data_IF_988207627420
#
_entry.id   IF_988207627420
#
_cell.length_a   1.000
_cell.length_b   1.000
_cell.length_c   1.000
_cell.angle_alpha   90.00
_cell.angle_beta   90.00
_cell.angle_gamma   90.00
#
_symmetry.space_group_name_H-M   'P 1'
#
loop_
_entity.id
_entity.type
_entity.pdbx_description
1 polymer ?
#
# COMPACT_ATOMS: atom_id res chain seq x y z
N UNK A 1 6.95 -59.09 4.47
CA UNK A 1 5.70 -58.34 5.37
C UNK A 1 6.69 -56.74 5.66
N UNK A 2 6.89 -55.85 4.83
CA UNK A 2 7.27 -54.84 5.23
C UNK A 2 6.55 -53.66 5.46
N UNK A 3 6.66 -52.96 6.79
CA UNK A 3 5.74 -51.82 7.28
C UNK A 3 6.22 -50.76 6.64
N UNK A 4 5.15 -50.06 5.30
CA UNK A 4 4.83 -48.70 4.97
C UNK A 4 5.33 -47.90 5.87
N UNK A 5 6.56 -46.85 5.67
CA UNK A 5 6.48 -45.40 6.38
C UNK A 5 5.35 -44.74 6.12
N UNK A 6 4.47 -44.21 6.51
CA UNK A 6 3.55 -42.91 6.55
C UNK A 6 4.46 -42.04 6.53
N UNK A 7 4.63 -41.13 5.76
CA UNK A 7 5.11 -39.98 5.54
C UNK A 7 4.14 -39.20 5.79
N UNK A 8 3.73 -38.51 7.02
CA UNK A 8 2.97 -37.81 7.30
C UNK A 8 3.56 -35.90 6.46
N UNK A 9 2.78 -36.73 5.69
CA UNK A 9 2.79 -34.57 4.28
C UNK A 9 2.39 -33.88 5.69
N UNK A 10 3.44 -33.06 6.16
CA UNK A 10 3.35 -31.85 6.82
C UNK A 10 2.98 -31.29 5.62
N UNK A 11 1.32 -30.89 5.53
CA UNK A 11 1.17 -29.86 4.49
C UNK A 11 2.19 -28.65 4.79
N UNK A 12 3.50 -28.25 4.20
CA UNK A 12 4.23 -27.17 4.12
C UNK A 12 2.20 -25.99 3.65
N UNK A 13 1.82 -25.99 4.49
CA UNK A 13 1.10 -24.26 3.88
C UNK A 13 1.57 -23.56 3.24
N UNK A 14 1.71 -23.74 2.17
CA UNK A 14 2.33 -23.28 1.22
C UNK A 14 2.83 -21.67 2.18
N UNK A 15 4.27 -21.35 2.34
CA UNK A 15 4.44 -20.09 3.25
C UNK A 15 4.47 -19.46 2.23
N UNK A 16 3.24 -18.62 2.44
CA UNK A 16 3.11 -17.46 0.53
C UNK A 16 4.58 -16.53 0.89
N UNK A 17 4.87 -16.56 0.12
CA UNK A 17 6.44 -16.41 0.47
C UNK A 17 5.73 -14.75 -0.82
N UNK A 18 6.08 -13.47 0.12
CA UNK A 18 5.48 -12.31 -0.93
C UNK A 18 6.57 -11.87 -1.42
N UNK A 19 6.54 -10.60 -2.39
CA UNK A 19 8.06 -10.52 -2.69
C UNK A 19 7.46 -9.20 -3.47
N UNK A 20 7.97 -8.49 -3.89
CA UNK A 20 8.01 -7.07 -4.51
C UNK A 20 7.39 -6.94 -5.68
N UNK A 21 7.76 -8.08 -6.56
CA UNK A 21 7.19 -8.35 -7.65
C UNK A 21 5.97 -8.91 -7.85
N UNK A 22 5.47 -9.27 -6.81
CA UNK A 22 4.09 -9.48 -6.52
C UNK A 22 3.16 -8.58 -6.82
N UNK A 23 3.61 -7.12 -6.18
CA UNK A 23 2.79 -6.21 -6.23
C UNK A 23 2.56 -5.59 -7.86
N UNK A 24 3.27 -5.86 -8.88
CA UNK A 24 3.82 -5.38 -10.26
C UNK A 24 1.81 -5.33 -10.55
N UNK A 25 1.93 -3.94 -11.26
CA UNK A 25 0.59 -3.64 -11.94
C UNK A 25 -0.32 -2.63 -11.13
N UNK A 26 -1.18 -2.50 -11.87
CA UNK A 26 -2.16 -0.99 -11.42
C UNK A 26 -3.25 -1.04 -10.30
N UNK A 27 -3.13 0.03 -9.10
CA UNK A 27 -3.97 -0.43 -8.33
C UNK A 27 -4.96 1.40 -7.43
N UNK A 28 -6.39 1.17 -7.46
CA UNK A 28 -6.52 2.22 -6.75
C UNK A 28 -6.28 2.51 -5.48
N UNK A 29 -5.75 3.34 -4.95
CA UNK A 29 -5.36 3.55 -3.89
C UNK A 29 -6.40 4.62 -2.66
N UNK A 30 -7.05 4.39 -2.34
CA UNK A 30 -7.86 4.94 -1.23
C UNK A 30 -7.73 5.27 0.14
N UNK A 31 -7.41 6.32 0.82
CA UNK A 31 -7.06 6.21 2.10
C UNK A 31 -8.28 7.75 2.98
N UNK A 32 -8.54 7.36 4.27
CA UNK A 32 -8.96 8.57 4.82
C UNK A 32 -8.24 9.18 5.70
N UNK A 33 -8.04 10.17 6.53
CA UNK A 33 -6.95 10.78 7.39
C UNK A 33 -7.31 12.12 8.04
N UNK A 34 -6.86 12.32 8.80
CA UNK A 34 -6.68 13.59 9.72
C UNK A 34 -5.65 14.40 9.47
N UNK A 35 -5.41 15.71 9.07
CA UNK A 35 -3.94 16.28 9.04
C UNK A 35 -4.31 17.47 10.64
N UNK A 36 -3.62 18.18 11.41
CA UNK A 36 -3.45 18.79 12.36
C UNK A 36 -2.88 20.14 11.65
N UNK A 37 -2.97 21.06 11.51
CA UNK A 37 -2.94 22.19 11.39
C UNK A 37 -3.04 23.14 12.45
N UNK A 38 -1.65 23.42 13.22
CA UNK A 38 -1.93 24.09 14.48
C UNK A 38 -2.65 23.83 15.25
N UNK A 39 -2.96 22.73 15.47
CA UNK A 39 -4.13 22.02 16.67
C UNK A 39 -5.29 22.24 16.37
N UNK A 40 -5.90 22.36 15.09
CA UNK A 40 -6.95 21.67 14.14
C UNK A 40 -6.71 20.79 13.43
N UNK A 41 -7.76 19.89 13.90
CA UNK A 41 -7.45 18.46 13.08
C UNK A 41 -8.63 18.88 11.75
N UNK A 42 -7.81 18.41 10.44
CA UNK A 42 -8.98 18.61 9.51
C UNK A 42 -8.57 17.27 8.79
N UNK A 43 -10.10 17.07 8.31
CA UNK A 43 -10.10 15.73 7.43
C UNK A 43 -9.42 15.48 5.71
N UNK A 44 -9.01 15.04 5.98
CA UNK A 44 -8.36 14.84 4.50
C UNK A 44 -9.13 13.08 3.54
N UNK A 45 -9.45 13.33 1.98
CA UNK A 45 -9.45 11.89 1.67
C UNK A 45 -9.06 11.94 0.13
N UNK A 46 -8.20 10.61 0.10
CA UNK A 46 -7.64 10.85 -0.97
C UNK A 46 -8.00 9.23 -1.65
N UNK A 47 -8.15 9.67 -3.39
CA UNK A 47 -8.31 8.35 -4.58
C UNK A 47 -7.42 8.62 -5.30
N UNK A 48 -6.74 7.89 -5.49
CA UNK A 48 -5.19 7.74 -6.51
C UNK A 48 -4.81 6.43 -7.07
N UNK A 49 -4.46 6.44 -8.49
CA UNK A 49 -4.04 5.57 -8.92
C UNK A 49 -2.52 5.37 -8.97
N UNK A 50 -2.06 3.86 -8.01
CA UNK A 50 -0.60 3.63 -8.01
C UNK A 50 -0.27 2.33 -8.87
N UNK A 51 0.35 2.67 -9.69
CA UNK A 51 1.48 1.63 -10.03
C UNK A 51 2.55 1.22 -9.65
N UNK A 52 2.53 0.08 -8.70
CA UNK A 52 3.90 -0.97 -8.56
C UNK A 52 4.19 -1.24 -9.46
N UNK A 53 6.01 -1.47 -9.74
CA UNK A 53 6.51 -1.63 -11.04
C UNK A 53 7.11 -2.74 -10.69
N UNK A 54 6.85 -3.12 -9.95
CA UNK A 54 7.71 -4.91 -9.56
C UNK A 54 9.10 -4.82 -8.74
N UNK A 55 9.33 -3.94 -9.26
CA UNK A 55 11.20 -3.46 -8.75
C UNK A 55 11.52 -2.95 -7.15
N UNK A 56 10.20 -2.37 -6.94
CA UNK A 56 10.45 -1.28 -5.35
C UNK A 56 9.81 -0.03 -5.75
N UNK A 57 10.02 0.17 -6.96
CA UNK A 57 9.13 1.63 -7.40
C UNK A 57 7.93 1.61 -7.86
N UNK A 58 7.07 2.58 -7.29
CA UNK A 58 5.81 3.38 -7.84
C UNK A 58 5.67 4.55 -7.79
N UNK A 59 4.30 4.72 -9.23
CA UNK A 59 4.51 6.08 -9.85
C UNK A 59 2.50 6.22 -10.25
N UNK A 60 2.68 7.21 -9.28
CA UNK A 60 0.95 8.11 -9.49
C UNK A 60 0.43 8.05 -10.70
N UNK A 61 -0.65 7.84 -11.11
CA UNK A 61 -1.08 7.86 -12.27
C UNK A 61 -2.37 8.66 -12.75
N UNK A 62 -2.88 8.80 -11.62
CA UNK A 62 -4.09 9.65 -11.61
C UNK A 62 -4.20 10.39 -9.61
N UNK A 63 -5.19 11.18 -9.54
CA UNK A 63 -5.65 11.65 -8.07
C UNK A 63 -6.50 12.82 -7.46
N UNK A 64 -6.95 12.89 -6.88
CA UNK A 64 -7.54 13.93 -6.31
C UNK A 64 -7.53 13.39 -4.58
N UNK A 65 -7.05 14.75 -3.92
CA UNK A 65 -6.84 14.80 -2.65
C UNK A 65 -7.55 16.04 -2.26
N UNK A 66 -9.02 15.63 -1.57
CA UNK A 66 -9.72 16.85 -0.37
C UNK A 66 -9.04 17.20 0.99
N UNK A 67 -8.77 18.11 1.20
CA UNK A 67 -8.25 18.65 2.72
C UNK A 67 -9.37 19.61 3.02
N UNK A 68 -9.76 19.15 4.06
CA UNK A 68 -10.68 20.26 4.67
C UNK A 68 -12.14 20.64 3.70
N UNK A 69 -12.43 20.52 2.38
CA UNK A 69 -12.93 21.42 1.42
C UNK A 69 -12.23 21.77 0.32
N UNK A 70 -11.13 21.41 1.00
CA UNK A 70 -9.89 22.35 -0.62
C UNK A 70 -9.45 21.06 -1.69
N UNK A 71 -9.88 21.10 -2.52
CA UNK A 71 -9.27 19.93 -3.98
C UNK A 71 -8.45 20.30 -4.30
N UNK A 72 -7.44 19.44 -4.50
CA UNK A 72 -6.59 19.29 -5.57
C UNK A 72 -6.89 17.62 -6.53
N UNK A 73 -7.37 18.20 -7.79
CA UNK A 73 -7.54 17.51 -8.60
C UNK A 73 -7.01 16.46 -9.39
N UNK A 74 -5.41 17.27 -9.33
CA UNK A 74 -4.17 16.16 -10.23
C UNK A 74 -3.34 16.18 -9.30
N UNK A 75 -2.73 14.75 -8.77
CA UNK A 75 -1.15 14.31 -8.21
C UNK A 75 -0.33 13.58 -8.85
N UNK A 76 -0.97 13.33 -10.12
CA UNK A 76 -0.10 12.61 -11.34
C UNK A 76 1.18 13.05 -10.90
N UNK A 77 1.98 11.73 -11.27
CA UNK A 77 3.48 12.00 -11.40
C UNK A 77 4.25 12.16 -10.24
N UNK A 78 3.79 11.83 -9.06
CA UNK A 78 4.65 11.68 -7.20
C UNK A 78 4.78 10.21 -7.57
N UNK A 79 6.19 10.36 -7.38
CA UNK A 79 6.97 8.95 -7.43
C UNK A 79 7.17 8.24 -5.88
N UNK A 80 7.67 6.94 -5.88
CA UNK A 80 7.78 6.44 -4.08
C UNK A 80 8.55 5.22 -4.52
N UNK A 81 8.70 5.10 -3.05
CA UNK A 81 9.50 3.13 -3.30
C UNK A 81 8.71 2.14 -2.42
N UNK A 82 8.72 1.16 -2.52
CA UNK A 82 7.70 0.49 -1.30
C UNK A 82 9.13 -1.36 -1.06
N UNK A 83 8.45 -1.96 -0.22
CA UNK A 83 9.43 -3.00 0.71
C UNK A 83 8.18 -4.25 0.20
N UNK A 84 8.29 -5.21 0.56
CA UNK A 84 7.54 -6.66 0.30
C UNK A 84 8.74 -7.49 1.38
N UNK A 85 8.68 -7.73 2.73
CA UNK A 85 8.82 -8.51 3.28
C UNK A 85 8.32 -10.41 2.87
N UNK A 86 9.12 -11.18 3.28
CA UNK A 86 8.58 -12.51 3.02
C UNK A 86 7.21 -13.00 3.81
N UNK A 87 7.12 -12.16 4.94
CA UNK A 87 5.73 -12.33 5.97
C UNK A 87 4.43 -11.41 5.30
N UNK A 88 4.73 -11.02 3.47
CA UNK A 88 3.78 -9.85 3.59
C UNK A 88 3.69 -8.48 4.02
N UNK A 89 4.63 -8.27 5.10
CA UNK A 89 4.45 -6.84 5.26
C UNK A 89 5.23 -6.37 4.72
N UNK A 90 5.78 -4.82 4.71
CA UNK A 90 6.42 -4.09 3.99
C UNK A 90 6.06 -2.46 4.63
N UNK A 91 6.48 -1.72 3.73
CA UNK A 91 6.76 -0.38 3.69
C UNK A 91 6.30 0.33 1.82
N UNK A 92 5.13 1.59 2.32
CA UNK A 92 5.54 2.40 0.94
C UNK A 92 5.80 3.81 1.39
N UNK A 93 6.41 4.58 0.51
CA UNK A 93 6.98 5.86 1.01
C UNK A 93 6.68 6.72 -0.35
N UNK A 94 6.38 7.79 -0.02
CA UNK A 94 6.00 8.96 -1.32
C UNK A 94 6.93 9.85 -1.22
N UNK A 95 7.44 10.43 -2.30
CA UNK A 95 8.89 11.30 -2.21
C UNK A 95 8.52 12.57 -1.91
N UNK A 96 8.66 13.13 -1.27
CA UNK A 96 8.22 14.11 -0.27
C UNK A 96 7.10 14.50 0.05
N UNK A 97 6.47 13.19 0.58
CA UNK A 97 5.34 13.00 1.45
C UNK A 97 5.30 12.14 2.54
N UNK A 98 4.61 11.36 3.05
CA UNK A 98 4.39 10.64 3.81
C UNK A 98 4.83 9.02 3.85
N UNK A 99 5.43 8.02 4.79
CA UNK A 99 5.74 6.88 4.76
C UNK A 99 4.42 6.02 5.63
N UNK A 100 4.22 4.56 5.14
CA UNK A 100 3.41 3.83 5.35
C UNK A 100 3.61 2.36 5.35
N UNK A 101 3.20 1.70 6.72
CA UNK A 101 3.46 0.19 6.76
C UNK A 101 2.47 0.26 5.70
N UNK A 102 2.69 -1.44 4.97
CA UNK A 102 1.90 -1.69 4.29
C UNK A 102 1.58 -3.46 4.77
N UNK A 103 0.52 -4.17 4.30
CA UNK A 103 0.32 -5.31 4.84
C UNK A 103 -0.43 -6.07 3.04
N UNK A 104 0.31 -7.17 2.60
CA UNK A 104 -0.09 -7.38 1.42
C UNK A 104 -1.10 -8.78 0.99
N UNK A 105 -1.88 -8.47 0.78
CA UNK A 105 -3.34 -9.71 0.62
C UNK A 105 -3.34 -10.67 0.23
N UNK A 106 -3.49 -11.88 -0.04
CA UNK A 106 -3.91 -12.65 -0.88
C UNK A 106 -3.69 -12.48 -2.30
N UNK A 107 -3.21 -13.17 -3.07
CA UNK A 107 -2.89 -12.77 -4.61
C UNK A 107 -2.33 -11.37 -4.83
N UNK A 108 -2.07 -10.37 -3.82
CA UNK A 108 -1.90 -8.97 -3.90
C UNK A 108 -3.19 -8.43 -4.69
N UNK A 109 -4.25 -8.53 -4.36
CA UNK A 109 -5.46 -7.99 -4.86
C UNK A 109 -5.73 -6.85 -4.12
N UNK A 110 -5.38 -6.98 -2.84
CA UNK A 110 -5.54 -5.92 -1.81
C UNK A 110 -4.03 -5.57 -1.25
N UNK A 111 -3.56 -4.47 -0.63
CA UNK A 111 -2.46 -3.66 -0.07
C UNK A 111 -3.44 -2.63 1.03
N UNK A 112 -3.24 -3.15 2.59
CA UNK A 112 -4.07 -2.30 3.59
C UNK A 112 -2.80 -1.47 3.43
N UNK A 113 -2.70 -0.21 4.19
CA UNK A 113 -1.96 0.83 4.54
C UNK A 113 -1.97 1.65 5.42
N UNK A 114 -1.23 2.04 6.90
CA UNK A 114 -1.26 2.56 7.87
C UNK A 114 -0.22 3.65 7.86
N UNK A 115 -0.19 5.14 7.94
CA UNK A 115 0.65 5.76 8.18
C UNK A 115 1.77 5.70 9.40
N UNK A 116 2.99 5.48 8.81
CA UNK A 116 4.00 5.16 9.68
C UNK A 116 5.02 6.28 10.33
N UNK A 117 5.29 7.76 9.03
CA UNK A 117 5.70 8.74 9.35
C UNK A 117 4.92 10.32 9.30
N UNK A 118 5.53 10.69 9.63
CA UNK A 118 4.28 12.30 9.30
C UNK A 118 4.32 12.30 8.16
N UNK A 119 3.07 13.52 7.28
CA UNK A 119 3.33 13.83 6.35
C UNK A 119 4.39 15.32 6.46
N UNK A 120 5.51 15.95 5.94
CA UNK A 120 5.80 17.36 5.14
C UNK A 120 4.99 18.62 5.89
N UNK A 121 3.60 18.53 5.04
CA UNK A 121 2.56 19.88 4.89
C UNK A 121 2.15 19.40 6.77
N UNK A 122 1.64 18.78 7.42
CA UNK A 122 1.32 18.22 8.75
C UNK A 122 1.74 16.79 10.05
N UNK A 123 1.74 16.66 10.85
CA UNK A 123 1.57 16.08 11.37
C UNK A 123 -0.06 14.76 11.00
N UNK A 124 -0.05 14.22 10.75
CA UNK A 124 -1.65 13.26 10.54
C UNK A 124 -1.14 11.76 11.10
N UNK A 125 -2.29 11.24 10.79
CA UNK A 125 -2.82 9.46 10.81
C UNK A 125 -3.72 9.48 9.19
N UNK A 126 -3.53 8.28 9.04
CA UNK A 126 -4.46 7.82 7.51
C UNK A 126 -4.00 6.65 7.67
N UNK A 127 -5.34 5.72 7.18
CA UNK A 127 -5.20 4.47 7.00
C UNK A 127 -5.90 4.29 5.40
N UNK A 128 -5.92 3.20 4.89
CA UNK A 128 -6.34 3.58 3.26
C UNK A 128 -6.29 1.51 2.86
N UNK A 129 -6.29 1.44 1.39
CA UNK A 129 -6.69 0.32 1.10
C UNK A 129 -5.67 0.87 -0.67
N UNK A 130 -5.22 -0.02 -1.36
CA UNK A 130 -5.07 -0.33 -2.50
C UNK A 130 -5.35 -1.37 -2.96
N UNK A 131 -6.37 -1.35 -3.77
CA UNK A 131 -7.14 -2.52 -4.23
C UNK A 131 -6.86 -2.93 -5.92
N UNK A 132 -6.43 -4.02 -6.55
CA UNK A 132 -5.64 -4.29 -7.61
C UNK A 132 -6.62 -3.58 -8.62
N UNK A 133 -6.23 -3.22 -9.77
CA UNK A 133 -7.39 -3.04 -10.52
C UNK A 133 -7.52 -4.30 -11.65
N UNK A 134 -8.63 -4.32 -12.22
CA UNK A 134 -8.27 -5.76 -13.41
C UNK A 134 -7.12 -5.04 -14.70
N UNK A 135 -6.86 -5.93 -15.57
CA UNK A 135 -5.72 -5.43 -16.03
C UNK A 135 -5.81 -4.87 -17.43
N UNK A 136 -5.39 -3.37 -17.47
CA UNK A 136 -5.22 -2.61 -18.77
C UNK A 136 -4.08 -2.61 -19.30
#
# INVERSE_FOLDING_TARGET
MAPGTSTTARAAADARVCSVGMLRGSYLWTFDAYENFDGNFVPVAVMQGLQFNGDGTTYNTFGTVNIGGTIVFDVTGAVGSYTVAPDCTGTLSITGGPSFNIYVGPGARQVWTIQSSPDPLAPGVSRGTAVRLPGQ
#
